data_IF_659215289572
#
_entry.id   IF_659215289572
#
_cell.length_a   1.000
_cell.length_b   1.000
_cell.length_c   1.000
_cell.angle_alpha   90.00
_cell.angle_beta   90.00
_cell.angle_gamma   90.00
#
_symmetry.space_group_name_H-M   'P 1'
#
loop_
_entity.id
_entity.type
_entity.pdbx_description
1 polymer ?
#
# COMPACT_ATOMS: atom_id res chain seq x y z
N UNK A 1 15.72 6.82 1.39
CA UNK A 1 15.66 6.88 2.67
C UNK A 1 16.10 5.79 3.29
N UNK A 2 16.80 5.97 3.94
CA UNK A 2 17.17 4.72 5.18
C UNK A 2 16.04 4.54 6.67
N UNK A 3 16.08 3.02 6.87
CA UNK A 3 14.61 2.81 7.55
C UNK A 3 14.53 3.22 8.94
N UNK A 4 16.06 3.88 9.51
CA UNK A 4 16.43 4.20 10.92
C UNK A 4 15.93 5.56 10.78
N UNK A 5 16.04 6.72 9.50
CA UNK A 5 15.76 7.96 9.26
C UNK A 5 14.07 7.76 9.14
N UNK A 6 13.66 6.75 8.32
CA UNK A 6 12.04 6.86 8.48
C UNK A 6 11.75 6.31 9.85
N UNK A 7 12.09 5.51 10.63
CA UNK A 7 11.73 5.25 12.00
C UNK A 7 11.92 6.38 12.66
N UNK A 8 12.53 7.21 12.89
CA UNK A 8 12.93 8.16 13.36
C UNK A 8 12.47 9.52 13.31
N UNK A 9 11.86 9.70 12.01
CA UNK A 9 11.14 10.36 11.75
C UNK A 9 9.41 10.18 12.05
N UNK A 10 9.12 9.24 12.11
CA UNK A 10 7.75 8.32 12.45
C UNK A 10 7.51 8.88 13.99
N UNK A 11 8.42 7.56 14.48
CA UNK A 11 7.42 7.71 15.38
C UNK A 11 8.11 8.31 16.85
N UNK A 12 9.16 9.85 16.31
CA UNK A 12 9.57 10.51 17.82
C UNK A 12 9.18 12.04 17.19
N UNK A 13 8.49 12.10 15.89
CA UNK A 13 7.50 13.65 15.44
C UNK A 13 6.37 13.16 15.22
N UNK A 14 5.98 11.77 13.86
CA UNK A 14 4.94 12.16 13.29
C UNK A 14 3.39 11.57 14.35
N UNK A 15 3.78 10.16 15.09
CA UNK A 15 2.82 9.68 15.69
C UNK A 15 2.19 10.22 17.12
N UNK A 16 3.58 10.93 17.64
CA UNK A 16 2.76 11.32 18.89
C UNK A 16 1.98 12.56 18.41
N UNK A 17 1.72 13.70 17.40
CA UNK A 17 1.34 14.88 16.65
C UNK A 17 -0.14 14.54 16.03
N UNK A 18 -0.06 13.71 14.81
CA UNK A 18 -0.75 13.02 14.22
C UNK A 18 -1.27 12.03 14.45
N UNK A 19 -3.06 12.31 14.82
CA UNK A 19 -3.50 10.82 14.82
C UNK A 19 -4.02 10.36 13.69
N UNK A 20 -4.41 8.94 13.62
CA UNK A 20 -5.03 8.05 13.31
C UNK A 20 -4.32 6.97 13.10
N UNK A 21 -4.65 5.63 12.69
CA UNK A 21 -3.99 4.28 12.55
C UNK A 21 -2.73 4.30 11.56
N UNK A 22 -1.33 3.89 12.05
CA UNK A 22 -0.54 3.63 10.99
C UNK A 22 0.91 2.90 11.90
N UNK A 23 0.72 2.00 11.91
CA UNK A 23 1.61 1.00 13.18
C UNK A 23 2.98 0.71 12.42
N UNK A 24 3.77 0.23 13.58
CA UNK A 24 5.55 -0.60 13.15
C UNK A 24 4.71 -1.43 11.87
N UNK A 25 4.27 -2.84 12.37
CA UNK A 25 4.58 -3.40 10.33
C UNK A 25 4.38 -2.67 9.74
N UNK A 26 3.04 -1.72 9.66
CA UNK A 26 3.36 -0.71 8.22
C UNK A 26 4.30 -0.24 7.85
N UNK A 27 4.75 1.03 8.84
CA UNK A 27 6.12 1.09 8.53
C UNK A 27 7.41 0.55 8.04
N UNK A 28 7.45 -0.64 8.74
CA UNK A 28 8.40 -1.61 8.10
C UNK A 28 7.46 -1.67 6.41
N UNK A 29 6.81 -2.26 6.39
CA UNK A 29 6.06 -3.05 5.23
C UNK A 29 6.00 -1.31 4.23
N UNK A 30 5.95 -1.04 4.27
CA UNK A 30 5.84 0.58 3.59
C UNK A 30 7.09 0.84 2.92
N UNK A 31 7.95 0.93 3.73
CA UNK A 31 9.60 1.20 3.72
C UNK A 31 10.28 0.27 3.02
N UNK A 32 9.78 -0.96 3.06
CA UNK A 32 10.33 -1.86 2.34
C UNK A 32 10.04 -2.13 0.46
N UNK A 33 9.10 -2.02 1.02
CA UNK A 33 8.07 -2.18 -0.80
C UNK A 33 8.77 -0.69 -1.53
N UNK A 34 8.93 0.43 -0.92
CA UNK A 34 9.29 1.66 -1.26
C UNK A 34 10.87 1.46 -1.81
N UNK A 35 11.90 0.55 -0.79
CA UNK A 35 13.01 0.21 -1.00
C UNK A 35 13.38 -0.36 -2.25
N UNK A 36 12.54 -1.67 -1.99
CA UNK A 36 12.45 -2.78 -3.41
C UNK A 36 12.35 -1.76 -5.05
N UNK A 37 11.25 -0.57 -4.82
CA UNK A 37 11.07 -0.15 -6.11
C UNK A 37 11.74 0.76 -6.33
N UNK A 38 12.74 1.54 -5.53
CA UNK A 38 13.57 2.17 -5.74
C UNK A 38 15.20 1.78 -6.36
N UNK A 39 15.14 0.25 -5.32
CA UNK A 39 16.71 -0.30 -5.73
C UNK A 39 16.28 -0.77 -7.20
N UNK A 40 15.37 -1.03 -7.71
CA UNK A 40 14.69 -1.45 -9.29
C UNK A 40 14.53 -0.66 -9.83
N UNK A 41 14.75 0.93 -9.52
CA UNK A 41 14.34 2.20 -10.77
C UNK A 41 13.08 2.51 -11.14
N UNK A 42 12.11 1.30 -10.42
CA UNK A 42 10.61 1.77 -10.51
C UNK A 42 10.21 2.82 -9.82
N UNK A 43 10.03 3.97 -10.98
CA UNK A 43 9.38 5.39 -10.61
C UNK A 43 7.71 5.76 -10.74
N UNK A 44 7.33 6.14 -10.20
CA UNK A 44 5.38 7.03 -10.25
C UNK A 44 5.53 7.31 -8.88
N UNK A 45 4.04 8.23 -9.18
CA UNK A 45 3.60 8.91 -8.17
C UNK A 45 3.09 7.75 -7.02
N UNK A 46 2.84 8.44 -5.64
CA UNK A 46 2.21 7.85 -4.84
C UNK A 46 0.56 8.28 -4.05
N UNK A 47 -0.50 7.29 -3.70
CA UNK A 47 -1.99 7.80 -3.69
C UNK A 47 -2.26 7.20 -2.39
N UNK A 48 -3.07 7.92 -2.16
CA UNK A 48 -3.70 7.55 -0.38
C UNK A 48 -5.09 7.74 -0.67
N UNK A 49 -6.08 6.55 -0.36
CA UNK A 49 -7.64 6.89 -0.12
C UNK A 49 -7.87 6.86 1.13
N UNK A 50 -8.71 7.84 1.41
CA UNK A 50 -8.96 7.44 3.40
C UNK A 50 -7.81 8.45 4.02
N UNK A 51 -7.73 9.91 4.17
CA UNK A 51 -6.50 10.19 5.00
C UNK A 51 -6.74 10.12 6.48
N UNK A 52 -7.61 10.84 6.82
CA UNK A 52 -8.05 11.51 8.19
C UNK A 52 -7.33 12.96 8.81
N UNK A 53 -6.64 12.64 9.11
CA UNK A 53 -5.29 13.66 10.00
C UNK A 53 -3.77 13.43 9.15
N UNK A 54 -3.97 12.57 8.19
CA UNK A 54 -2.17 12.29 7.54
C UNK A 54 -1.81 12.05 8.12
N UNK A 55 -1.94 11.04 8.80
CA UNK A 55 -0.82 10.02 9.36
C UNK A 55 -0.27 8.98 8.40
N UNK A 56 -0.62 8.20 8.22
CA UNK A 56 -0.32 7.51 6.99
C UNK A 56 -0.25 8.13 5.73
N UNK A 57 -0.62 9.17 5.24
CA UNK A 57 0.15 10.20 4.57
C UNK A 57 1.36 10.60 4.52
N UNK A 58 1.67 10.78 5.90
CA UNK A 58 2.77 11.42 6.14
C UNK A 58 4.21 10.43 5.38
N UNK A 59 3.61 8.89 6.17
CA UNK A 59 4.73 7.89 6.07
C UNK A 59 4.86 7.90 4.56
N UNK A 60 3.84 7.41 3.72
CA UNK A 60 3.91 7.24 2.32
C UNK A 60 4.12 8.98 1.87
N UNK A 61 4.31 10.31 1.88
CA UNK A 61 4.87 10.79 1.33
C UNK A 61 6.43 11.07 1.97
N UNK A 62 6.60 10.77 3.08
CA UNK A 62 8.17 10.58 3.11
C UNK A 62 8.52 9.79 2.08
N UNK A 63 8.24 9.15 1.44
CA UNK A 63 8.82 7.90 0.68
C UNK A 63 8.98 8.25 -0.63
N UNK A 64 8.17 9.67 -0.73
CA UNK A 64 8.46 10.03 -2.63
C UNK A 64 9.81 10.45 -2.86
N UNK A 65 10.09 10.49 -3.68
CA UNK A 65 11.74 10.51 -4.64
C UNK A 65 11.31 12.13 -5.45
N UNK A 66 12.41 13.33 -5.44
CA UNK A 66 12.33 14.24 -6.88
C UNK A 66 11.67 13.62 -7.65
N UNK A 67 10.34 14.56 -8.03
CA UNK A 67 9.77 14.40 -9.12
C UNK A 67 8.32 13.54 -9.42
N UNK A 68 8.29 12.65 -7.97
CA UNK A 68 7.12 12.10 -8.10
C UNK A 68 6.03 12.62 -7.20
N UNK A 69 4.77 12.88 -6.86
CA UNK A 69 3.43 13.41 -6.24
C UNK A 69 3.14 12.31 -5.40
N UNK A 70 2.28 13.09 -4.60
CA UNK A 70 1.49 12.30 -3.18
C UNK A 70 0.27 13.04 -3.52
N UNK A 71 -0.92 11.90 -3.99
CA UNK A 71 -2.19 12.18 -4.32
C UNK A 71 -3.20 11.72 -3.29
N UNK A 72 -3.69 12.59 -2.20
CA UNK A 72 -4.64 12.27 -0.97
C UNK A 72 -6.20 12.77 -1.09
N UNK A 73 -6.78 11.41 -1.61
CA UNK A 73 -8.37 11.74 -1.50
C UNK A 73 -9.22 11.14 -0.37
N UNK A 74 -9.77 12.30 0.81
CA UNK A 74 -10.76 12.22 1.44
C UNK A 74 -12.02 13.22 1.00
N UNK A 75 -13.08 12.86 1.68
CA UNK A 75 -13.90 13.52 2.22
C UNK A 75 -13.80 14.77 3.02
N UNK A 76 -12.88 15.10 3.36
CA UNK A 76 -12.52 16.12 4.65
C UNK A 76 -13.21 16.59 5.89
N UNK A 77 -14.13 15.67 5.93
CA UNK A 77 -15.24 15.80 7.01
C UNK A 77 -15.29 16.10 8.45
N UNK A 78 -14.42 14.94 8.91
CA UNK A 78 -13.96 14.90 10.26
C UNK A 78 -12.79 16.10 10.55
N UNK A 79 -11.98 16.30 9.64
CA UNK A 79 -10.29 17.31 9.41
C UNK A 79 -10.71 17.72 8.40
N UNK A 80 -10.45 19.40 8.65
CA UNK A 80 -10.40 19.76 7.31
C UNK A 80 -9.27 19.76 6.29
N UNK A 81 -9.85 19.62 5.13
CA UNK A 81 -8.53 19.58 4.37
C UNK A 81 -7.45 20.68 4.11
N UNK A 82 -7.82 21.72 4.87
CA UNK A 82 -6.59 22.47 4.95
C UNK A 82 -5.12 22.09 6.44
N UNK A 83 -5.90 21.69 7.28
CA UNK A 83 -5.62 21.04 8.34
C UNK A 83 -4.75 19.65 8.02
N UNK A 84 -5.05 19.07 7.11
CA UNK A 84 -4.28 17.90 6.54
C UNK A 84 -3.37 17.87 5.85
N UNK A 85 -3.42 19.27 4.79
CA UNK A 85 -2.26 19.88 3.87
C UNK A 85 -1.09 20.31 4.43
N UNK A 86 -1.56 20.69 6.05
CA UNK A 86 -0.65 21.45 7.11
C UNK A 86 0.20 20.71 7.31
N UNK A 87 -0.56 19.02 8.02
CA UNK A 87 0.07 18.42 8.72
C UNK A 87 1.04 17.76 7.97
N UNK A 88 0.50 17.02 6.50
CA UNK A 88 1.57 16.51 5.23
C UNK A 88 3.05 17.27 5.54
N UNK A 89 2.55 18.88 4.63
CA UNK A 89 3.58 19.57 4.30
C UNK A 89 4.32 19.74 5.38
N UNK A 90 4.43 19.92 6.72
CA UNK A 90 5.14 20.14 7.93
C UNK A 90 6.11 19.13 8.03
N UNK A 91 5.76 17.82 7.64
CA UNK A 91 6.97 16.29 8.09
C UNK A 91 7.35 15.98 6.68
N UNK A 92 6.57 16.29 5.18
CA UNK A 92 7.00 16.27 4.12
C UNK A 92 7.43 17.26 3.13
N UNK A 93 8.34 18.59 3.75
CA UNK A 93 8.56 19.66 2.78
C UNK A 93 8.93 19.61 1.33
N UNK A 94 9.25 18.51 0.97
CA UNK A 94 10.40 18.04 -0.13
C UNK A 94 9.13 17.85 -0.92
N UNK A 95 7.50 18.02 -0.61
CA UNK A 95 6.59 17.84 -1.60
C UNK A 95 5.74 18.79 -2.01
N UNK A 96 6.65 20.43 -1.90
CA UNK A 96 5.81 21.59 -2.30
C UNK A 96 6.00 21.74 -4.25
N UNK A 97 4.85 21.77 -4.28
CA UNK A 97 3.93 22.16 -5.52
C UNK A 97 3.41 20.05 -6.00
N UNK A 98 3.88 19.24 -5.31
CA UNK A 98 4.05 18.03 -5.73
C UNK A 98 2.54 17.65 -4.16
N UNK A 99 1.83 17.93 -3.79
CA UNK A 99 0.93 17.51 -2.83
C UNK A 99 -0.12 17.81 -3.24
N UNK A 100 -1.25 17.07 -3.79
CA UNK A 100 -2.59 17.40 -3.69
C UNK A 100 -3.36 16.62 -3.20
N UNK A 101 -3.76 17.64 -1.90
CA UNK A 101 -5.27 17.08 -0.92
C UNK A 101 -6.40 17.10 -2.12
N UNK A 102 -7.13 15.89 -2.01
CA UNK A 102 -8.39 16.17 -3.10
C UNK A 102 -9.85 15.93 -2.27
N UNK A 103 -10.57 16.66 -2.48
CA UNK A 103 -11.86 16.69 -1.98
C UNK A 103 -12.71 15.86 -3.24
N UNK A 104 -13.14 14.31 -2.25
CA UNK A 104 -13.88 13.68 -3.15
C UNK A 104 -14.83 12.90 -2.46
N UNK A 105 -16.05 12.42 -2.89
CA UNK A 105 -16.95 11.57 -2.69
C UNK A 105 -16.10 10.23 -3.00
N UNK A 106 -15.72 9.21 -2.79
CA UNK A 106 -14.95 7.76 -3.26
C UNK A 106 -16.35 7.33 -3.73
N UNK A 107 -16.88 6.61 -2.59
CA UNK A 107 -17.94 5.85 -3.17
C UNK A 107 -18.92 6.66 -4.39
N UNK A 108 -19.45 7.47 -5.00
CA UNK A 108 -19.75 8.35 -5.38
C UNK A 108 -19.27 8.08 -6.63
N UNK A 109 -17.90 8.08 -7.08
CA UNK A 109 -17.09 7.99 -8.38
C UNK A 109 -17.27 7.17 -9.27
N UNK A 110 -17.52 7.36 -10.59
CA UNK A 110 -17.93 6.37 -11.68
C UNK A 110 -16.66 6.45 -12.66
N UNK A 111 -15.44 7.15 -12.57
CA UNK A 111 -14.24 7.43 -13.28
C UNK A 111 -13.36 7.50 -12.44
N UNK A 112 -12.20 7.02 -13.32
CA UNK A 112 -10.85 7.68 -12.89
C UNK A 112 -10.76 9.45 -12.36
N UNK A 113 -9.86 9.38 -11.52
CA UNK A 113 -9.74 10.84 -11.31
C UNK A 113 -9.11 11.81 -12.05
N UNK A 114 -8.96 13.11 -12.61
CA UNK A 114 -8.17 13.24 -13.71
C UNK A 114 -7.10 13.83 -13.39
N UNK A 115 -6.92 13.84 -11.83
CA UNK A 115 -6.13 15.13 -11.30
C UNK A 115 -4.71 13.66 -11.38
N UNK A 116 -4.82 12.67 -11.63
CA UNK A 116 -3.90 11.55 -11.40
C UNK A 116 -3.72 11.05 -12.94
N UNK A 117 -2.82 10.94 -13.69
CA UNK A 117 -2.03 10.59 -14.75
C UNK A 117 -2.39 8.90 -14.64
N UNK A 118 -3.11 8.40 -16.13
CA UNK A 118 -3.08 7.34 -16.20
C UNK A 118 -1.32 6.67 -16.17
N UNK A 119 -1.43 5.77 -15.41
CA UNK A 119 -0.50 4.44 -15.26
C UNK A 119 0.97 5.39 -14.63
N UNK A 120 0.59 6.18 -14.16
CA UNK A 120 1.44 7.39 -13.06
C UNK A 120 1.83 6.50 -11.53
N UNK A 121 0.62 5.84 -11.39
CA UNK A 121 0.67 5.70 -9.62
C UNK A 121 1.37 4.29 -9.61
N UNK A 122 3.02 4.45 -8.62
CA UNK A 122 3.73 3.03 -7.85
C UNK A 122 3.42 2.62 -6.86
N UNK A 123 2.59 3.50 -5.88
CA UNK A 123 1.93 2.66 -4.59
C UNK A 123 0.84 3.38 -4.08
N UNK A 124 -0.29 2.44 -4.16
CA UNK A 124 -1.76 3.08 -3.50
C UNK A 124 -2.08 2.43 -2.41
N UNK A 125 -2.20 3.43 -1.76
CA UNK A 125 -3.04 3.08 -0.28
C UNK A 125 -4.05 3.00 -0.42
N UNK A 126 -5.30 1.73 -0.24
CA UNK A 126 -6.40 2.48 0.04
C UNK A 126 -7.01 1.70 1.37
N UNK A 127 -7.27 3.14 2.29
CA UNK A 127 -7.69 2.98 3.54
C UNK A 127 -9.17 4.07 3.64
N UNK A 128 -9.99 3.74 3.17
CA UNK A 128 -11.09 4.96 2.50
C UNK A 128 -12.23 4.47 3.72
N UNK A 129 -13.44 4.02 3.04
CA UNK A 129 -14.58 3.43 3.15
C UNK A 129 -14.25 1.53 3.55
N UNK A 130 -14.50 0.78 4.08
CA UNK A 130 -14.06 -0.40 4.33
C UNK A 130 -15.56 -1.45 3.95
N UNK A 131 -16.31 -0.92 3.48
CA UNK A 131 -17.48 -1.52 2.29
C UNK A 131 -17.09 -2.32 1.32
N UNK A 132 -17.79 -3.53 1.12
CA UNK A 132 -17.74 -4.42 -0.14
C UNK A 132 -17.48 -3.31 -1.15
N UNK A 133 -19.01 -2.51 -1.91
CA UNK A 133 -19.06 -1.67 -2.61
C UNK A 133 -17.83 -0.52 -2.77
N UNK A 134 -17.61 0.00 -2.04
CA UNK A 134 -16.98 1.32 -1.83
C UNK A 134 -15.16 0.82 -2.51
N UNK A 135 -14.57 -0.37 -1.46
CA UNK A 135 -13.15 -0.68 -1.61
C UNK A 135 -13.50 -1.43 -3.36
N UNK A 136 -14.63 -2.43 -3.38
CA UNK A 136 -14.51 -2.10 -4.97
C UNK A 136 -14.34 -1.33 -6.11
N UNK A 137 -15.27 -0.25 -5.61
CA UNK A 137 -15.06 1.34 -6.36
C UNK A 137 -13.91 1.81 -6.47
N UNK A 138 -13.35 1.78 -5.36
CA UNK A 138 -12.24 2.35 -5.49
C UNK A 138 -11.03 1.45 -6.02
N UNK A 139 -11.07 0.14 -5.84
CA UNK A 139 -9.97 -1.11 -7.04
C UNK A 139 -10.46 -0.58 -8.50
N UNK A 140 -11.61 -0.40 -8.60
CA UNK A 140 -12.19 0.07 -10.04
C UNK A 140 -11.91 1.31 -10.82
N UNK A 141 -11.73 2.11 -9.96
CA UNK A 141 -11.39 3.73 -10.22
C UNK A 141 -9.62 4.05 -10.90
N UNK A 142 -9.22 3.76 -9.58
CA UNK A 142 -7.63 3.68 -9.42
C UNK A 142 -6.16 2.54 -9.76
N UNK A 143 -7.25 1.37 -10.32
CA UNK A 143 -6.38 0.24 -10.79
C UNK A 143 -5.76 0.66 -12.29
N UNK A 144 -6.20 1.54 -13.09
CA UNK A 144 -5.99 2.54 -14.37
C UNK A 144 -4.90 3.00 -14.43
N UNK A 145 -4.63 3.64 -13.34
CA UNK A 145 -4.12 4.76 -12.73
C UNK A 145 -2.56 4.00 -12.16
N UNK A 146 -2.36 2.62 -12.31
CA UNK A 146 -1.21 2.11 -11.84
C UNK A 146 0.01 2.18 -13.11
N UNK A 147 1.28 1.83 -12.46
CA UNK A 147 2.61 1.36 -13.29
C UNK A 147 2.37 -0.02 -13.47
N UNK A 148 3.11 -0.74 -14.51
CA UNK A 148 3.14 -1.81 -14.18
C UNK A 148 3.30 -2.60 -13.36
N UNK A 149 4.50 -1.87 -12.68
CA UNK A 149 5.44 -2.34 -10.91
C UNK A 149 4.48 -1.83 -9.75
N UNK A 150 3.29 -1.16 -9.95
CA UNK A 150 2.83 -0.74 -8.92
C UNK A 150 2.53 -1.89 -7.79
N UNK A 151 2.53 -1.35 -6.38
CA UNK A 151 1.84 -2.15 -5.40
C UNK A 151 0.65 -1.41 -4.66
N UNK A 152 -0.36 -1.79 -4.78
CA UNK A 152 -1.95 -1.87 -4.00
C UNK A 152 -1.50 -2.36 -2.58
N UNK A 153 -2.17 -1.61 -1.81
CA UNK A 153 -1.99 -1.92 -0.27
C UNK A 153 -3.37 -1.43 0.77
N UNK A 154 -4.19 -2.65 0.82
CA UNK A 154 -5.30 -2.34 1.73
C UNK A 154 -5.59 -2.37 2.69
N UNK A 155 -5.82 -1.76 3.79
CA UNK A 155 -6.21 -1.74 4.99
C UNK A 155 -7.13 -2.41 5.40
N UNK A 156 -7.19 -2.97 6.73
CA UNK A 156 -8.26 -3.78 7.44
C UNK A 156 -9.12 -4.56 6.63
N UNK A 157 -7.79 -5.58 5.43
CA UNK A 157 -8.55 -6.57 5.16
C UNK A 157 -8.39 -8.13 5.43
N UNK A 158 -8.68 -8.20 6.95
CA UNK A 158 -8.92 -9.03 7.99
C UNK A 158 -9.27 -8.55 9.61
N UNK A 159 -9.76 -7.51 9.21
CA UNK A 159 -10.23 -6.76 10.38
C UNK A 159 -11.98 -7.70 10.32
N UNK A 160 -12.38 -8.17 11.86
CA UNK A 160 -14.00 -8.80 11.52
C UNK A 160 -14.71 -7.65 11.76
N UNK A 161 -14.55 -6.26 11.86
CA UNK A 161 -15.19 -5.37 11.51
C UNK A 161 -15.47 -4.63 10.56
N UNK A 162 -14.45 -5.30 9.28
CA UNK A 162 -14.53 -4.65 8.06
C UNK A 162 -14.19 -5.65 6.98
N UNK A 163 -15.84 -6.84 6.90
CA UNK A 163 -15.50 -7.87 6.30
C UNK A 163 -15.25 -7.43 4.60
N UNK A 164 -16.06 -6.22 4.32
CA UNK A 164 -15.92 -6.02 2.39
C UNK A 164 -14.96 -5.95 2.37
N UNK A 165 -13.98 -5.72 2.76
CA UNK A 165 -12.79 -5.41 2.40
C UNK A 165 -12.23 -6.91 1.53
N UNK A 166 -11.88 -7.82 1.95
CA UNK A 166 -11.12 -8.74 1.36
C UNK A 166 -12.54 -9.62 0.32
N UNK A 167 -13.54 -9.44 0.78
CA UNK A 167 -14.23 -9.95 -0.38
C UNK A 167 -14.45 -9.21 -1.45
N UNK A 168 -14.23 -7.68 -1.67
CA UNK A 168 -14.43 -6.54 -2.63
C UNK A 168 -12.79 -7.34 -3.46
N UNK A 169 -11.93 -6.99 -2.46
CA UNK A 169 -10.62 -7.49 -3.21
C UNK A 169 -10.63 -8.89 -3.82
N UNK A 170 -11.31 -9.78 -3.35
CA UNK A 170 -11.30 -11.43 -3.69
C UNK A 170 -12.39 -10.65 -5.75
N UNK A 171 -13.55 -10.27 -5.14
CA UNK A 171 -14.42 -10.03 -6.59
C UNK A 171 -13.44 -9.41 -7.61
N UNK A 172 -12.75 -8.29 -7.16
CA UNK A 172 -11.78 -7.36 -8.13
C UNK A 172 -10.79 -8.62 -8.54
N UNK A 173 -10.00 -9.26 -8.00
CA UNK A 173 -9.23 -10.52 -8.63
C UNK A 173 -9.41 -11.21 -9.66
N UNK A 174 -10.84 -11.74 -9.35
CA UNK A 174 -11.73 -12.58 -10.09
C UNK A 174 -12.13 -11.83 -11.51
N UNK A 175 -11.91 -10.59 -11.41
CA UNK A 175 -13.02 -9.84 -12.23
C UNK A 175 -12.16 -9.59 -13.65
N UNK A 176 -12.83 -9.97 -14.66
CA UNK A 176 -12.03 -9.55 -15.92
C UNK A 176 -10.95 -8.24 -16.03
N UNK A 177 -11.08 -7.06 -15.24
CA UNK A 177 -10.28 -5.95 -15.22
C UNK A 177 -9.25 -6.58 -14.21
N UNK A 178 -9.73 -6.99 -12.99
CA UNK A 178 -7.98 -6.97 -11.98
C UNK A 178 -7.72 -8.72 -12.24
N UNK A 179 -8.19 -9.68 -12.56
CA UNK A 179 -7.34 -10.95 -13.25
C UNK A 179 -6.13 -10.54 -13.52
N UNK A 180 -5.29 -9.49 -14.07
CA UNK A 180 -3.75 -9.84 -13.79
C UNK A 180 -3.38 -9.42 -12.40
N UNK A 181 -3.76 -8.57 -11.46
CA UNK A 181 -3.47 -8.32 -10.09
C UNK A 181 -3.48 -9.27 -8.97
N UNK A 182 -2.77 -9.49 -8.60
CA UNK A 182 -2.85 -10.89 -7.12
C UNK A 182 -2.56 -10.19 -5.72
N UNK A 183 -2.69 -10.80 -4.79
CA UNK A 183 -2.21 -10.64 -3.48
C UNK A 183 -0.55 -11.38 -3.54
N UNK A 184 0.61 -10.24 -2.86
CA UNK A 184 1.38 -11.24 -2.95
C UNK A 184 2.61 -11.14 -1.42
N UNK A 185 1.25 -10.31 -1.11
CA UNK A 185 2.13 -9.83 1.07
C UNK A 185 0.89 -9.72 1.78
N UNK A 186 0.77 -10.62 3.12
CA UNK A 186 -0.03 -10.02 3.96
C UNK A 186 0.91 -9.44 5.11
N UNK A 187 0.58 -8.57 5.60
CA UNK A 187 0.64 -7.73 7.45
C UNK A 187 -0.54 -8.17 8.01
N UNK A 188 -0.53 -7.39 9.34
CA UNK A 188 -1.49 -7.85 10.64
C UNK A 188 -2.78 -7.72 9.81
N UNK A 189 -2.87 -6.57 9.79
CA UNK A 189 -4.07 -5.46 9.05
C UNK A 189 -4.42 -5.44 7.44
N UNK A 190 -3.22 -5.40 6.67
CA UNK A 190 -3.12 -4.84 5.15
C UNK A 190 -2.56 -6.40 4.63
N UNK A 191 -2.99 -5.89 3.44
CA UNK A 191 -3.05 -6.92 1.96
C UNK A 191 -2.76 -5.78 1.27
N UNK A 192 -1.26 -6.89 0.26
CA UNK A 192 -0.68 -6.48 -0.40
C UNK A 192 -0.53 -7.00 -1.58
N UNK A 193 -1.15 -6.21 -2.92
CA UNK A 193 -0.83 -6.78 -4.74
C UNK A 193 -0.48 -6.22 -5.56
N UNK A 194 0.14 -6.99 -6.37
CA UNK A 194 0.54 -6.14 -7.79
C UNK A 194 0.09 -7.13 -8.34
N UNK A 195 0.75 -6.65 -10.00
CA UNK A 195 0.87 -7.36 -11.22
C UNK A 195 1.63 -8.58 -11.27
N UNK A 196 0.34 -9.55 -11.43
CA UNK A 196 1.28 -11.16 -11.61
C UNK A 196 2.60 -11.54 -11.51
N UNK A 197 3.03 -10.77 -12.85
CA UNK A 197 4.37 -11.12 -13.18
C UNK A 197 4.92 -10.76 -12.10
N UNK A 198 5.18 -10.01 -10.95
CA UNK A 198 6.00 -9.19 -10.12
C UNK A 198 5.66 -9.84 -8.98
N UNK A 199 4.42 -10.95 -8.57
CA UNK A 199 4.24 -11.95 -7.09
C UNK A 199 5.26 -12.26 -6.42
N UNK A 200 6.07 -13.42 -7.48
CA UNK A 200 7.36 -13.87 -7.10
C UNK A 200 8.60 -12.89 -6.82
N UNK A 201 8.72 -11.55 -7.93
CA UNK A 201 9.65 -10.65 -7.50
C UNK A 201 9.93 -9.68 -6.06
N UNK A 202 8.71 -9.23 -5.54
CA UNK A 202 8.64 -8.40 -4.45
C UNK A 202 8.71 -9.44 -3.20
N UNK A 203 7.90 -10.62 -3.27
CA UNK A 203 7.94 -12.27 -2.48
C UNK A 203 9.39 -11.76 -1.97
N UNK A 204 10.25 -12.41 -3.24
CA UNK A 204 11.54 -12.93 -2.74
C UNK A 204 12.19 -11.68 -2.78
N UNK A 205 12.42 -10.27 -2.72
CA UNK A 205 12.83 -9.54 -2.09
C UNK A 205 12.29 -8.64 -0.62
N UNK A 206 11.26 -9.17 -0.70
CA UNK A 206 10.96 -8.95 0.97
C UNK A 206 11.99 -10.01 1.52
N UNK A 207 11.76 -11.31 1.52
CA UNK A 207 12.35 -12.92 1.82
C UNK A 207 14.11 -12.10 2.08
N UNK A 208 14.58 -12.03 0.89
CA UNK A 208 16.18 -11.56 0.76
C UNK A 208 16.71 -10.39 1.60
N UNK A 209 15.73 -9.12 1.81
CA UNK A 209 15.88 -8.56 2.61
C UNK A 209 16.53 -8.75 3.81
N UNK A 210 16.04 -9.85 4.81
CA UNK A 210 16.18 -10.04 5.65
C UNK A 210 15.63 -8.84 7.05
N UNK A 211 14.38 -8.34 6.47
CA UNK A 211 14.37 -7.00 7.25
C UNK A 211 12.70 -7.88 8.56
N UNK A 212 12.59 -8.85 8.26
CA UNK A 212 11.13 -9.36 8.73
C UNK A 212 11.81 -10.84 8.82
N UNK A 213 11.86 -11.05 10.34
CA UNK A 213 12.52 -12.39 10.45
C UNK A 213 11.52 -13.51 10.67
N UNK A 214 9.99 -13.27 10.89
CA UNK A 214 8.47 -14.43 10.95
C UNK A 214 7.39 -14.60 9.80
N UNK A 215 8.46 -14.75 8.92
CA UNK A 215 7.35 -14.89 7.48
C UNK A 215 6.89 -16.41 7.48
N UNK A 216 5.86 -16.76 6.47
CA UNK A 216 5.37 -18.36 5.83
C UNK A 216 4.79 -17.68 4.92
N UNK A 217 4.45 -19.05 3.39
CA UNK A 217 3.35 -18.58 2.54
C UNK A 217 2.06 -19.56 3.00
N UNK A 218 1.42 -18.59 2.16
CA UNK A 218 -0.09 -19.08 2.51
C UNK A 218 -0.55 -19.35 0.94
N UNK A 219 -1.93 -20.31 0.77
CA UNK A 219 -2.37 -20.68 -1.16
C UNK A 219 -3.30 -19.69 -0.19
N UNK A 220 -3.39 -18.87 -1.64
CA UNK A 220 -4.90 -17.70 -1.74
C UNK A 220 -5.17 -16.89 -3.14
N UNK A 221 -6.28 -17.25 -3.17
CA UNK A 221 -6.79 -17.71 -4.64
C UNK A 221 -5.95 -18.50 -5.70
N UNK A 222 -5.60 -18.01 -6.54
CA UNK A 222 -5.17 -19.19 -7.79
C UNK A 222 -2.92 -18.95 -7.27
N UNK A 223 -2.88 -18.28 -6.37
CA UNK A 223 -1.33 -18.07 -5.87
C UNK A 223 -1.12 -18.27 -4.73
N UNK A 224 0.33 -18.07 -4.19
CA UNK A 224 0.72 -17.76 -2.66
C UNK A 224 1.32 -16.17 -2.59
N UNK A 225 0.70 -16.26 -1.35
CA UNK A 225 0.98 -14.84 -0.18
C UNK A 225 1.84 -15.15 0.85
N UNK A 226 2.81 -14.15 0.83
CA UNK A 226 3.66 -14.22 1.72
C UNK A 226 3.16 -13.46 3.05
N UNK A 227 2.98 -14.40 4.45
CA UNK A 227 2.44 -13.91 5.82
C UNK A 227 3.60 -13.48 6.02
N UNK A 228 3.99 -11.88 6.31
CA UNK A 228 4.80 -11.57 6.94
C UNK A 228 4.40 -11.26 8.79
N UNK A 229 5.22 -10.77 9.74
CA UNK A 229 5.05 -10.66 10.80
C UNK A 229 3.68 -11.94 11.49
N UNK A 230 3.86 -13.40 11.01
CA UNK A 230 3.44 -14.70 11.44
C UNK A 230 3.79 -15.05 13.12
N UNK A 231 2.66 -15.54 13.53
CA UNK A 231 2.90 -16.42 13.90
C UNK A 231 3.24 -18.29 13.91
N UNK A 232 3.63 -18.35 12.75
CA UNK A 232 4.02 -19.60 12.09
C UNK A 232 5.31 -19.13 11.13
N UNK A 233 6.13 -18.94 12.02
CA UNK A 233 6.97 -18.93 10.83
C UNK A 233 7.96 -20.02 10.19
N UNK A 234 8.16 -19.64 9.38
CA UNK A 234 9.10 -20.89 8.19
C UNK A 234 10.52 -20.29 8.17
N UNK A 235 11.55 -21.41 8.12
CA UNK A 235 12.68 -20.56 7.94
C UNK A 235 13.08 -19.92 6.66
N UNK A 236 13.99 -19.00 6.63
CA UNK A 236 14.91 -17.91 5.42
C UNK A 236 15.26 -18.72 4.56
N UNK A 237 15.53 -19.88 4.48
CA UNK A 237 16.36 -20.62 3.73
C UNK A 237 15.51 -21.73 2.30
N UNK A 238 14.14 -22.05 3.41
CA UNK A 238 13.02 -23.01 3.50
C UNK A 238 12.16 -21.83 2.09
N UNK A 239 12.08 -20.46 2.27
CA UNK A 239 11.42 -19.60 2.13
C UNK A 239 11.53 -19.26 0.51
N UNK A 240 13.34 -19.08 0.38
CA UNK A 240 14.01 -18.90 -0.75
C UNK A 240 13.56 -20.28 -1.50
N UNK A 241 14.03 -21.33 -1.17
CA UNK A 241 13.80 -22.67 -1.61
C UNK A 241 12.67 -22.83 -2.33
N UNK A 242 11.58 -22.69 -1.44
CA UNK A 242 10.50 -22.76 -2.20
C UNK A 242 10.26 -21.60 -3.52
N UNK A 243 10.52 -20.20 -3.33
CA UNK A 243 10.69 -19.56 -4.16
C UNK A 243 11.61 -19.83 -5.41
N UNK A 244 12.46 -20.66 -5.11
CA UNK A 244 13.44 -21.02 -6.23
C UNK A 244 12.68 -22.04 -7.04
N UNK A 245 11.88 -23.36 -6.56
CA UNK A 245 11.27 -24.34 -6.86
C UNK A 245 10.00 -24.04 -7.66
N UNK A 246 10.25 -22.45 -8.18
CA UNK A 246 8.59 -22.31 -8.77
C UNK A 246 7.23 -22.98 -8.40
N UNK A 247 5.85 -22.97 -9.02
CA UNK A 247 4.71 -23.33 -8.43
C UNK A 247 4.39 -24.39 -8.26
N UNK A 248 5.11 -25.51 -8.71
CA UNK A 248 4.95 -26.84 -8.90
C UNK A 248 5.19 -27.35 -6.70
N UNK A 249 5.62 -26.83 -5.92
CA UNK A 249 6.17 -26.53 -4.60
C UNK A 249 5.29 -26.15 -3.75
N UNK A 250 4.44 -25.07 -4.13
CA UNK A 250 4.13 -24.40 -3.45
C UNK A 250 2.47 -24.74 -3.08
#
# INVERSE_FOLDING_TARGET
>A
MEIFKFWKLYKNQVEPEVKGWFYDHDLIMFWLLDFIQKEAGWRGDLCELGVYEGRSAIGLGALARPGESLFCFDLFHEVSQAVVESNIRRFCPDLDGRLGCIQRDLPSMRAVPPEVAPGSLRFLHIDAVHDHPGVLNDLRNFAPLLTPEAVIVLDDCFDPDWPGVATAMTEFCLSEMGRHIRPFSASRSKMYLCARPLVEVYQRCIVASRHIDNMSFERVLDGSVLRCFTHYPVLHDDLLRVLDAGDGAR
#
